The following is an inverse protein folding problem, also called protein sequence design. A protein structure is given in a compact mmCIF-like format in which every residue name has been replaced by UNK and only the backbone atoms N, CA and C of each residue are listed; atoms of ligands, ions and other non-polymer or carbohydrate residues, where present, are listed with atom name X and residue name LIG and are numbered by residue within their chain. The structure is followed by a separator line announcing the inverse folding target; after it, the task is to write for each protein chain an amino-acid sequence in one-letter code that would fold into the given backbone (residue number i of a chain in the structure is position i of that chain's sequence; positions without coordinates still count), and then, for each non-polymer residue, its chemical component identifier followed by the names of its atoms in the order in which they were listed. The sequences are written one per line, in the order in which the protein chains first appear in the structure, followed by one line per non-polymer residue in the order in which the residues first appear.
data_IF_322239372354
#
_entry.id   IF_322239372354
#
_cell.length_a   1.000
_cell.length_b   1.000
_cell.length_c   1.000
_cell.angle_alpha   90.00
_cell.angle_beta   90.00
_cell.angle_gamma   90.00
#
_symmetry.space_group_name_H-M   'P 1'
#
loop_
_entity.id
_entity.type
_entity.pdbx_description
1 polymer ?
#
# COMPACT_ATOMS: atom_id res chain seq x y z
N UNK A 1 -3.29 10.94 -17.21
CA UNK A 1 -3.45 10.09 -16.08
C UNK A 1 -2.85 9.21 -15.42
N UNK A 2 -2.46 8.43 -16.82
CA UNK A 2 -1.54 7.04 -16.43
C UNK A 2 0.14 7.58 -15.94
N UNK A 3 0.55 8.67 -16.18
CA UNK A 3 1.70 8.82 -15.29
C UNK A 3 1.60 9.13 -14.08
N UNK A 4 0.61 9.41 -13.37
CA UNK A 4 0.62 9.68 -12.11
C UNK A 4 -0.25 8.50 -11.47
N UNK A 5 -0.37 7.47 -11.87
CA UNK A 5 -0.65 6.44 -11.77
C UNK A 5 0.43 5.52 -11.48
N UNK A 6 1.41 5.62 -12.10
CA UNK A 6 2.50 5.47 -12.10
C UNK A 6 3.48 5.91 -11.12
N UNK A 7 3.43 7.11 -10.59
CA UNK A 7 4.19 8.16 -9.94
C UNK A 7 3.45 7.39 -8.58
N UNK A 8 2.38 7.57 -8.35
CA UNK A 8 1.74 7.01 -7.15
C UNK A 8 1.87 5.50 -6.52
N UNK A 9 2.03 4.52 -7.71
CA UNK A 9 2.62 3.62 -7.74
C UNK A 9 3.83 2.79 -7.23
N UNK A 10 4.81 3.93 -7.93
CA UNK A 10 6.12 3.93 -7.64
C UNK A 10 6.29 3.89 -5.60
N UNK A 11 5.86 5.70 -5.47
CA UNK A 11 5.72 6.04 -4.33
C UNK A 11 5.59 4.97 -3.33
N UNK A 12 4.16 4.16 -3.64
CA UNK A 12 4.13 2.83 -2.74
C UNK A 12 4.54 1.75 -2.63
N UNK A 13 5.07 1.39 -4.12
CA UNK A 13 5.91 0.01 -3.72
C UNK A 13 7.02 0.55 -3.14
N UNK A 14 7.66 1.64 -3.35
CA UNK A 14 9.21 1.27 -2.76
C UNK A 14 8.49 1.66 -1.33
N UNK A 15 7.64 2.66 -0.54
CA UNK A 15 7.48 2.80 0.45
C UNK A 15 7.17 1.36 0.85
N UNK A 16 6.49 0.39 0.77
CA UNK A 16 6.19 -0.63 1.04
C UNK A 16 7.83 -1.53 1.19
N UNK A 17 8.43 -1.76 0.09
CA UNK A 17 9.83 -2.20 0.43
C UNK A 17 10.57 -1.97 1.28
N UNK A 18 10.70 -0.59 1.55
CA UNK A 18 11.16 0.19 2.71
C UNK A 18 10.75 -0.13 4.06
N UNK A 19 9.35 -0.27 4.16
CA UNK A 19 8.33 -1.39 5.37
C UNK A 19 9.13 -2.13 5.96
N UNK A 20 9.02 -3.48 4.76
CA UNK A 20 9.77 -4.61 4.65
C UNK A 20 11.26 -4.63 5.30
N UNK A 21 11.74 -4.25 4.25
CA UNK A 21 13.30 -3.91 5.21
C UNK A 21 13.19 -3.67 6.65
N UNK A 22 12.60 -2.17 6.89
CA UNK A 22 12.81 -1.91 8.43
C UNK A 22 11.93 -3.41 9.41
N UNK A 23 11.20 -3.70 9.08
CA UNK A 23 10.64 -5.05 9.63
C UNK A 23 11.38 -6.36 9.31
N UNK A 24 12.09 -6.42 9.11
CA UNK A 24 13.25 -7.42 8.45
C UNK A 24 14.53 -7.19 9.58
N UNK A 25 14.78 -6.00 9.24
CA UNK A 25 15.99 -5.60 10.37
C UNK A 25 15.44 -5.83 11.92
N UNK A 26 13.82 -5.30 12.34
CA UNK A 26 13.55 -5.29 13.70
C UNK A 26 13.65 -7.00 13.76
N UNK A 27 13.13 -7.38 12.96
CA UNK A 27 12.98 -8.82 12.80
C UNK A 27 14.00 -10.02 13.24
N UNK A 28 15.68 -9.29 12.89
CA UNK A 28 16.58 -10.00 13.35
C UNK A 28 17.55 -9.59 13.89
N UNK A 29 17.32 -8.51 14.43
CA UNK A 29 17.53 -7.40 16.22
C UNK A 29 16.67 -8.33 17.44
N UNK A 30 15.44 -8.35 17.22
CA UNK A 30 14.94 -9.15 18.26
C UNK A 30 14.52 -10.30 18.42
N UNK A 31 15.02 -11.50 17.14
CA UNK A 31 14.54 -12.68 17.39
C UNK A 31 13.21 -12.98 16.90
N UNK A 32 12.09 -11.99 17.02
CA UNK A 32 10.92 -12.05 16.60
C UNK A 32 10.51 -11.48 15.33
N UNK A 33 10.14 -12.16 14.94
CA UNK A 33 9.15 -11.43 13.07
C UNK A 33 7.55 -10.87 13.85
N UNK A 34 8.19 -9.52 13.96
CA UNK A 34 7.18 -8.11 14.03
C UNK A 34 6.94 -7.45 12.86
N UNK A 35 5.88 -7.09 12.10
CA UNK A 35 5.27 -6.57 11.38
C UNK A 35 4.77 -5.12 11.35
N UNK A 36 5.06 -4.10 11.02
CA UNK A 36 3.91 -2.54 11.37
C UNK A 36 2.70 -2.91 10.14
N UNK A 37 1.75 -2.96 11.12
CA UNK A 37 0.58 -2.62 10.57
C UNK A 37 0.14 -1.37 10.05
N UNK A 38 -0.88 -1.49 8.80
CA UNK A 38 -1.12 -0.29 8.04
C UNK A 38 -1.59 0.63 9.13
N UNK A 39 -2.48 0.80 10.32
CA UNK A 39 -2.73 1.62 11.03
C UNK A 39 -1.56 2.22 11.78
N UNK A 40 -0.72 1.56 12.35
CA UNK A 40 0.23 2.41 12.93
C UNK A 40 1.30 3.33 11.62
N UNK A 41 1.26 2.83 10.39
CA UNK A 41 1.74 3.68 9.82
C UNK A 41 1.10 4.78 8.85
N UNK A 42 -0.01 4.74 8.76
CA UNK A 42 -1.05 5.60 8.85
C UNK A 42 -1.14 6.75 9.80
N UNK A 43 -0.95 5.97 10.89
CA UNK A 43 -1.75 7.40 12.10
C UNK A 43 0.12 8.02 12.48
N UNK A 44 1.54 7.66 11.63
CA UNK A 44 2.30 8.16 11.73
C UNK A 44 2.62 9.23 11.03
N UNK A 45 2.18 8.63 9.63
CA UNK A 45 2.07 9.60 7.99
C UNK A 45 0.94 10.62 8.30
N UNK A 46 -0.18 10.75 8.97
CA UNK A 46 -1.53 11.81 9.16
C UNK A 46 -1.79 11.65 10.21
N UNK A 47 -0.98 12.33 11.46
CA UNK A 47 -1.16 12.39 12.59
C UNK A 47 -2.32 13.32 12.56
N UNK A 48 -2.70 14.26 12.15
CA UNK A 48 -3.90 14.97 11.95
C UNK A 48 -5.07 14.50 11.64
N UNK A 49 -4.83 13.90 10.18
CA UNK A 49 -6.31 13.16 9.27
C UNK A 49 -7.06 11.88 10.28
N UNK A 50 -6.09 11.06 10.90
CA UNK A 50 -6.10 9.62 11.24
C UNK A 50 -7.19 9.53 12.23
N UNK A 51 -7.15 10.65 13.13
CA UNK A 51 -8.04 10.65 14.37
C UNK A 51 -9.37 10.60 14.05
N UNK A 52 -9.89 11.32 12.92
CA UNK A 52 -10.79 11.76 12.37
C UNK A 52 -11.49 11.27 11.68
N UNK A 53 -10.97 10.10 11.38
CA UNK A 53 -11.11 8.57 10.24
C UNK A 53 -12.53 7.86 10.87
N UNK A 54 -11.88 7.31 12.11
CA UNK A 54 -12.60 6.53 12.94
C UNK A 54 -13.78 7.16 13.40
N UNK A 55 -14.40 8.28 13.51
CA UNK A 55 -15.61 9.22 13.72
C UNK A 55 -16.42 8.97 12.43
N UNK A 56 -15.39 9.72 11.15
CA UNK A 56 -16.04 9.80 9.95
C UNK A 56 -16.26 8.35 9.19
N UNK A 57 -15.88 7.55 9.89
CA UNK A 57 -16.51 6.12 9.40
C UNK A 57 -17.53 5.79 10.27
N UNK A 58 -17.37 5.43 11.80
CA UNK A 58 -18.48 5.57 12.42
C UNK A 58 -19.79 6.41 11.69
N UNK A 59 -19.62 7.11 11.18
CA UNK A 59 -21.03 8.43 11.32
C UNK A 59 -21.93 7.80 9.50
N UNK A 60 -20.70 7.24 8.67
CA UNK A 60 -21.11 7.29 7.28
C UNK A 60 -20.55 5.61 6.52
N UNK A 61 -20.32 4.42 7.27
CA UNK A 61 -20.39 2.97 7.30
C UNK A 61 -21.42 2.08 7.87
N UNK A 62 -22.09 1.15 7.67
CA UNK A 62 -22.71 0.16 8.03
C UNK A 62 -22.01 -0.44 9.41
N UNK A 63 -21.98 -1.34 10.37
CA UNK A 63 -21.10 -1.87 11.42
C UNK A 63 -20.15 -3.01 10.97
N UNK A 64 -20.55 -3.13 9.49
CA UNK A 64 -20.48 -4.52 9.37
C UNK A 64 -18.96 -4.00 8.08
N UNK A 65 -19.16 -2.90 7.48
CA UNK A 65 -18.22 -2.21 6.77
C UNK A 65 -16.76 -1.86 8.16
N UNK A 66 -17.14 -1.25 9.29
CA UNK A 66 -16.41 -0.49 9.91
C UNK A 66 -15.53 -1.63 10.74
N UNK A 67 -16.66 -2.76 10.99
CA UNK A 67 -15.35 -3.90 11.52
C UNK A 67 -14.73 -4.93 10.16
N UNK A 68 -14.67 -4.60 9.52
CA UNK A 68 -13.83 -5.16 8.25
C UNK A 68 -12.68 -4.45 7.83
N UNK A 69 -13.12 -3.06 8.22
CA UNK A 69 -12.01 -1.75 8.18
C UNK A 69 -10.78 -2.18 9.29
N UNK A 70 -11.42 -2.10 10.48
CA UNK A 70 -10.74 -2.03 11.69
C UNK A 70 -10.17 -3.64 11.76
N UNK A 71 -11.03 -4.22 11.76
CA UNK A 71 -10.66 -5.78 11.87
C UNK A 71 -9.20 -6.49 11.02
N UNK A 72 -9.46 -5.75 9.60
CA UNK A 72 -8.82 -6.49 9.07
C UNK A 72 -7.87 -5.91 7.81
N UNK A 73 -8.35 -4.79 7.50
CA UNK A 73 -7.59 -3.91 6.55
C UNK A 73 -6.55 -3.27 7.42
N UNK A 74 -6.80 -2.35 8.44
CA UNK A 74 -5.84 -1.31 9.18
C UNK A 74 -5.10 -2.29 10.09
N UNK A 75 -5.25 -3.93 10.15
CA UNK A 75 -4.39 -5.01 10.97
C UNK A 75 -3.28 -5.64 10.22
N UNK A 76 -3.33 -5.24 8.74
CA UNK A 76 -2.59 -5.56 7.65
C UNK A 76 -1.52 -5.32 7.76
N UNK A 77 -0.13 -5.91 7.21
CA UNK A 77 1.15 -5.47 7.31
C UNK A 77 0.87 -4.53 5.68
N UNK A 78 1.83 -3.20 6.48
CA UNK A 78 2.42 -1.95 5.36
C UNK A 78 3.10 -2.52 4.53
N UNK A 79 4.36 -3.20 4.70
CA UNK A 79 4.91 -3.52 3.72
C UNK A 79 3.91 -4.60 2.07
N UNK A 80 3.10 -5.32 3.07
CA UNK A 80 2.81 -6.18 2.06
C UNK A 80 1.46 -5.19 0.80
N UNK A 81 0.71 -4.19 2.08
CA UNK A 81 -0.14 -3.49 1.38
C UNK A 81 0.34 -2.35 0.54
N UNK A 82 1.46 -1.72 0.55
CA UNK A 82 2.34 -1.15 -0.02
C UNK A 82 2.56 -1.53 -1.37
N UNK A 83 3.05 -2.94 -1.22
CA UNK A 83 3.44 -3.45 -2.61
C UNK A 83 2.86 -3.81 -3.68
N UNK A 84 1.31 -4.78 -2.63
CA UNK A 84 0.58 -4.75 -3.37
C UNK A 84 -0.30 -3.44 -3.90
N UNK A 85 -0.59 -2.91 -3.30
CA UNK A 85 -1.04 -1.71 -3.91
C UNK A 85 -0.11 -0.90 -5.22
N UNK A 86 0.91 -0.91 -4.54
CA UNK A 86 2.07 -0.20 -5.78
C UNK A 86 1.94 -0.82 -7.09
N UNK A 87 2.15 -2.24 -7.22
CA UNK A 87 2.26 -3.27 -8.18
C UNK A 87 0.87 -2.75 -9.12
N UNK A 88 -0.30 -3.03 -7.76
CA UNK A 88 -1.72 -2.81 -9.23
C UNK A 88 -1.73 -1.38 -10.02
N UNK A 89 -1.05 -0.15 -8.89
CA UNK A 89 -1.17 1.17 -9.68
C UNK A 89 0.11 0.85 -10.98
N UNK A 90 0.92 0.30 -11.18
CA UNK A 90 1.94 0.40 -12.07
C UNK A 90 1.54 -0.51 -13.20
N UNK A 91 0.55 -1.52 -12.73
CA UNK A 91 0.12 -2.70 -13.76
C UNK A 91 -1.17 -1.73 -14.70
N UNK A 92 -2.21 -0.94 -13.77
CA UNK A 92 -3.62 -0.19 -14.67
C UNK A 92 -2.55 0.96 -15.30
N UNK A 93 -1.71 1.15 -14.80
CA UNK A 93 -0.71 2.75 -15.89
C UNK A 93 0.43 2.28 -16.92
N UNK A 94 0.17 0.75 -16.78
CA UNK A 94 0.91 0.38 -18.01
C UNK A 94 0.68 0.77 -19.72
N UNK A 95 1.22 0.76 -20.56
CA UNK A 95 0.72 1.00 -21.72
C UNK A 95 0.94 -0.24 -22.67
N UNK A 96 -0.67 -0.79 -23.52
CA UNK A 96 -0.09 -1.77 -24.38
C UNK A 96 1.33 -2.13 -24.73
N UNK A 97 1.29 -3.38 -25.05
CA UNK A 97 2.35 -3.14 -25.67
C UNK A 97 2.31 -3.21 -27.10
N UNK A 98 3.20 -2.15 -28.03
CA UNK A 98 3.11 -1.89 -29.43
C UNK A 98 3.44 -3.15 -30.16
N UNK A 99 2.32 -3.66 -30.68
CA UNK A 99 2.43 -4.67 -31.79
C UNK A 99 3.07 -5.03 -32.68
N UNK A 100 4.08 -4.04 -33.44
CA UNK A 100 4.50 -3.04 -34.06
C UNK A 100 6.31 -3.23 -34.09
N UNK A 101 6.54 -3.52 -32.88
CA UNK A 101 8.12 -3.24 -32.64
C UNK A 101 9.01 -4.71 -33.00
N UNK A 102 7.94 -5.57 -33.06
CA UNK A 102 8.54 -7.29 -33.84
C UNK A 102 8.28 -6.81 -35.61
N UNK A 103 9.18 -5.83 -36.24
CA UNK A 103 9.60 -5.38 -37.73
C UNK A 103 10.88 -6.38 -38.03
N UNK A 104 11.07 -8.04 -38.24
CA UNK A 104 12.24 -8.38 -38.62
C UNK A 104 13.08 -7.48 -39.98
N UNK A 105 13.86 -7.03 -39.29
CA UNK A 105 15.16 -6.59 -40.46
C UNK A 105 15.11 -7.29 -41.80
N UNK A 106 14.33 -7.12 -42.51
CA UNK A 106 14.59 -8.09 -44.04
C UNK A 106 15.90 -7.28 -44.65
#
# INVERSE_FOLDING_TARGET
MRALLRFIGFILLTGGFVAFVIDGARGIANSQFVSTSLATTLEAALPSLFPHFLPWMSAHLPETAQRLVTGSILTLPTSAVGAILGILLLWLGRRPADPFLFKPLR
#
